data_IF_611207241318
#
_entry.id   IF_611207241318
#
_cell.length_a   1.000
_cell.length_b   1.000
_cell.length_c   1.000
_cell.angle_alpha   90.00
_cell.angle_beta   90.00
_cell.angle_gamma   90.00
#
_symmetry.space_group_name_H-M   'P 1'
#
loop_
_entity.id
_entity.type
_entity.pdbx_description
1 polymer ?
#
# COMPACT_ATOMS: atom_id res chain seq x y z
N UNK A 1 -9.19 0.40 -5.79
CA UNK A 1 -8.02 1.03 -6.85
C UNK A 1 -8.27 -0.01 -8.56
N UNK A 2 -7.43 -0.94 -7.77
CA UNK A 2 -7.07 -2.20 -9.49
C UNK A 2 -8.39 -2.81 -9.34
N UNK A 3 -9.38 -3.43 -8.29
CA UNK A 3 -10.53 -4.18 -8.92
C UNK A 3 -11.30 -3.30 -9.42
N UNK A 4 -10.95 -1.97 -9.46
CA UNK A 4 -11.86 -0.83 -10.94
C UNK A 4 -11.27 -0.90 -12.46
N UNK A 5 -9.97 -1.37 -12.26
CA UNK A 5 -9.29 -1.62 -13.72
C UNK A 5 -8.09 -0.74 -13.69
N UNK A 6 -7.87 0.31 -12.61
CA UNK A 6 -6.49 1.11 -12.85
C UNK A 6 -5.32 0.27 -12.47
N UNK A 7 -4.18 0.87 -12.73
CA UNK A 7 -2.61 0.01 -12.67
C UNK A 7 -2.53 0.57 -11.42
N UNK A 8 -2.12 0.04 -10.55
CA UNK A 8 -1.48 0.37 -9.40
C UNK A 8 0.09 -0.22 -9.24
N UNK A 9 0.28 0.42 -8.24
CA UNK A 9 1.61 0.15 -7.80
C UNK A 9 1.73 0.29 -6.21
N UNK A 10 2.15 -0.43 -5.33
CA UNK A 10 2.44 -0.32 -3.90
C UNK A 10 3.52 -0.37 -3.45
N UNK A 11 4.39 1.10 -2.84
CA UNK A 11 5.28 0.51 -2.15
C UNK A 11 5.95 0.80 -0.64
N UNK A 12 5.61 -0.45 -0.20
CA UNK A 12 5.70 -0.40 1.41
C UNK A 12 7.33 0.10 1.67
N UNK A 13 7.43 1.64 2.36
CA UNK A 13 8.26 2.24 2.85
C UNK A 13 8.49 2.21 4.15
N UNK A 14 7.65 1.38 4.78
CA UNK A 14 7.86 1.26 6.27
C UNK A 14 8.97 -0.11 6.73
N UNK A 15 10.18 0.11 6.94
CA UNK A 15 10.82 -0.80 7.52
C UNK A 15 10.90 -1.15 8.59
N UNK A 16 10.02 -0.36 9.53
CA UNK A 16 10.03 -1.22 11.50
C UNK A 16 9.10 -2.29 11.45
N UNK A 17 8.26 -2.01 10.33
CA UNK A 17 7.41 -3.06 10.24
C UNK A 17 6.33 -3.59 9.19
N UNK A 18 7.09 -4.15 7.96
CA UNK A 18 6.97 -4.15 6.66
C UNK A 18 5.49 -5.50 6.74
N UNK A 19 4.22 -4.60 7.03
CA UNK A 19 3.16 -5.31 6.77
C UNK A 19 2.82 -5.62 5.64
N UNK A 20 2.82 -4.87 4.24
CA UNK A 20 2.26 -5.28 2.78
C UNK A 20 2.63 -6.57 2.46
N UNK A 21 3.65 -7.19 2.84
CA UNK A 21 4.01 -8.15 1.92
C UNK A 21 3.36 -9.12 3.02
N UNK A 22 3.35 -9.05 4.48
CA UNK A 22 2.61 -10.04 4.52
C UNK A 22 1.21 -10.26 4.23
N UNK A 23 0.04 -9.24 4.61
CA UNK A 23 -1.08 -8.75 4.45
C UNK A 23 -1.47 -9.53 2.69
N UNK A 24 -0.11 -9.44 1.68
CA UNK A 24 -0.62 -9.74 0.42
C UNK A 24 -0.11 -11.28 0.49
N UNK A 25 0.20 -12.01 1.64
CA UNK A 25 0.12 -13.39 1.42
C UNK A 25 2.30 -13.85 0.78
N UNK A 26 2.76 -13.20 0.86
CA UNK A 26 3.85 -13.15 0.47
C UNK A 26 5.08 -13.54 1.28
N UNK A 27 5.56 -14.72 1.49
CA UNK A 27 6.26 -15.22 2.94
C UNK A 27 7.66 -15.35 1.96
N UNK A 28 8.66 -14.64 3.04
CA UNK A 28 10.05 -14.19 3.12
C UNK A 28 10.97 -15.55 2.01
N UNK A 29 10.50 -16.78 2.81
CA UNK A 29 11.26 -18.17 2.17
C UNK A 29 11.53 -18.42 0.84
N UNK A 30 10.40 -18.34 0.06
CA UNK A 30 10.38 -18.84 -1.29
C UNK A 30 10.28 -17.61 -2.34
N UNK A 31 9.67 -16.59 -2.29
CA UNK A 31 9.42 -16.00 -3.17
C UNK A 31 10.43 -14.43 -3.14
N UNK A 32 11.38 -14.15 -2.34
CA UNK A 32 11.77 -12.81 -2.42
C UNK A 32 13.37 -13.24 -1.87
N UNK A 33 13.99 -14.73 -2.22
CA UNK A 33 15.56 -14.76 -2.73
C UNK A 33 16.50 -14.19 -3.74
N UNK A 34 15.23 -13.88 -4.53
CA UNK A 34 15.73 -12.98 -6.01
C UNK A 34 16.30 -11.58 -5.50
N UNK A 35 15.61 -10.95 -4.67
CA UNK A 35 15.60 -9.62 -4.39
C UNK A 35 16.65 -9.34 -2.95
N UNK A 36 16.81 -10.10 -2.60
CA UNK A 36 18.08 -9.88 -1.69
C UNK A 36 19.53 -9.83 -2.19
N UNK A 37 19.81 -10.01 -3.67
CA UNK A 37 21.11 -10.10 -4.10
C UNK A 37 21.32 -8.98 -5.13
N UNK A 38 20.70 -7.92 -5.53
CA UNK A 38 20.69 -7.10 -5.78
C UNK A 38 20.09 -5.28 -5.75
N UNK A 39 20.44 -4.71 -5.03
CA UNK A 39 20.58 -3.15 -4.99
C UNK A 39 21.61 -2.46 -6.19
N UNK A 40 21.12 -2.04 -7.36
CA UNK A 40 22.28 -1.41 -8.19
C UNK A 40 22.61 0.16 -7.34
N UNK A 41 23.35 -0.01 -6.04
CA UNK A 41 23.39 1.36 -5.49
C UNK A 41 25.05 2.07 -6.31
N UNK A 42 25.36 1.94 -7.16
CA UNK A 42 26.55 2.63 -8.10
C UNK A 42 25.56 3.35 -8.89
N UNK A 43 24.46 2.76 -9.90
CA UNK A 43 24.13 3.18 -11.37
C UNK A 43 23.64 4.74 -11.04
N UNK A 44 24.19 5.32 -12.14
CA UNK A 44 23.76 6.73 -11.97
C UNK A 44 23.24 6.54 -13.26
N UNK A 45 21.86 6.41 -14.07
CA UNK A 45 21.42 6.78 -15.16
C UNK A 45 20.11 5.90 -15.25
N UNK A 46 19.18 5.61 -16.34
CA UNK A 46 18.13 4.62 -16.28
C UNK A 46 18.26 3.55 -16.61
N UNK A 47 18.11 2.41 -15.84
CA UNK A 47 18.52 1.18 -15.90
C UNK A 47 17.80 0.36 -17.05
N UNK A 48 18.41 -0.50 -17.72
CA UNK A 48 17.76 -1.30 -18.82
C UNK A 48 16.43 -1.96 -18.28
N UNK A 49 15.32 -2.38 -18.71
CA UNK A 49 14.16 -3.04 -18.25
C UNK A 49 15.07 -4.35 -17.63
N UNK A 50 16.12 -4.87 -18.10
CA UNK A 50 16.37 -6.14 -17.65
C UNK A 50 17.47 -6.44 -16.91
N UNK A 51 17.43 -5.03 -15.92
CA UNK A 51 18.25 -4.66 -15.06
C UNK A 51 17.39 -3.81 -13.66
N UNK A 52 16.16 -3.36 -14.41
CA UNK A 52 15.39 -3.28 -13.21
C UNK A 52 15.08 -4.28 -12.54
N UNK A 53 14.54 -3.99 -11.20
CA UNK A 53 13.99 -4.54 -10.31
C UNK A 53 12.46 -5.04 -10.60
N UNK A 54 12.14 -6.16 -11.03
CA UNK A 54 10.24 -6.23 -10.92
C UNK A 54 9.77 -6.19 -9.93
N UNK A 55 8.48 -6.02 -9.71
CA UNK A 55 8.27 -5.89 -8.76
C UNK A 55 6.69 -6.80 -8.67
N UNK A 56 6.66 -7.46 -7.33
CA UNK A 56 5.52 -8.75 -7.12
C UNK A 56 4.00 -7.91 -7.48
N UNK A 57 3.52 -9.23 -8.57
CA UNK A 57 2.35 -8.77 -8.90
C UNK A 57 1.67 -9.49 -7.77
N UNK A 58 0.39 -9.03 -7.43
CA UNK A 58 -0.86 -9.65 -6.23
C UNK A 58 -2.08 -8.94 -5.86
N UNK A 59 -3.13 -9.68 -6.88
CA UNK A 59 -4.35 -9.27 -6.77
C UNK A 59 -4.12 -7.88 -7.94
N UNK A 60 -3.52 -7.88 -8.78
CA UNK A 60 -3.68 -6.42 -10.23
C UNK A 60 -2.38 -5.25 -9.27
N UNK A 61 -2.02 -5.49 -8.51
CA UNK A 61 -0.89 -4.93 -7.86
C UNK A 61 0.05 -4.98 -7.90
N UNK A 62 1.11 -4.11 -8.62
CA UNK A 62 2.40 -4.52 -7.90
C UNK A 62 3.34 -3.80 -7.08
N UNK A 63 3.86 -4.49 -6.39
CA UNK A 63 4.18 -4.53 -4.50
C UNK A 63 5.95 -4.33 -4.79
N UNK A 64 6.25 -3.81 -4.30
CA UNK A 64 7.66 -3.08 -3.55
C UNK A 64 7.77 -3.16 -2.33
N UNK A 65 8.58 -3.49 -1.20
CA UNK A 65 8.69 -3.23 0.02
C UNK A 65 10.05 -3.51 0.39
N UNK A 66 10.59 -1.94 1.12
CA UNK A 66 11.91 -2.06 1.80
C UNK A 66 12.21 -3.10 2.55
N UNK A 67 11.32 -3.84 3.21
CA UNK A 67 11.38 -4.77 4.43
C UNK A 67 11.74 -6.26 3.18
N UNK A 68 11.97 -6.19 1.76
CA UNK A 68 12.41 -7.05 1.07
C UNK A 68 14.37 -7.29 1.20
N UNK A 69 14.67 -6.36 1.48
CA UNK A 69 16.28 -5.43 1.09
C UNK A 69 16.84 -5.91 2.84
N UNK A 70 16.09 -5.72 3.92
CA UNK A 70 16.35 -5.49 5.19
C UNK A 70 16.53 -7.33 5.65
N UNK A 71 17.11 -7.48 6.53
CA UNK A 71 17.34 -8.75 6.68
C UNK A 71 16.84 -8.94 7.93
N UNK A 72 15.94 -10.09 7.91
CA UNK A 72 15.73 -10.44 9.44
C UNK A 72 16.55 -10.81 11.04
N UNK A 73 17.51 -11.16 10.35
CA UNK A 73 18.37 -10.69 11.28
C UNK A 73 19.26 -9.98 11.54
N UNK A 74 18.86 -8.68 11.30
CA UNK A 74 18.97 -7.10 11.26
C UNK A 74 18.25 -6.35 12.29
N UNK A 75 18.30 -7.22 13.50
CA UNK A 75 17.40 -5.96 14.24
C UNK A 75 18.12 -4.68 14.93
N UNK A 76 18.29 -3.74 13.71
CA UNK A 76 18.90 -2.53 14.04
C UNK A 76 18.20 -2.24 12.44
N UNK A 77 17.40 -1.24 12.74
CA UNK A 77 16.24 -0.27 12.35
C UNK A 77 17.42 0.23 11.25
N UNK A 78 17.24 0.74 9.84
CA UNK A 78 17.82 1.46 9.26
C UNK A 78 18.20 3.21 9.57
N UNK A 79 19.24 3.67 9.39
CA UNK A 79 18.93 4.51 9.98
C UNK A 79 17.94 6.21 8.69
N UNK A 80 17.19 7.03 9.41
CA UNK A 80 16.17 7.37 8.60
C UNK A 80 16.79 7.87 7.60
N UNK A 81 17.89 8.50 7.05
CA UNK A 81 18.34 9.00 5.86
C UNK A 81 19.03 7.97 4.89
N UNK A 82 19.30 6.51 5.46
CA UNK A 82 19.30 5.47 4.78
C UNK A 82 18.15 5.03 3.77
N UNK A 83 16.78 5.10 4.83
CA UNK A 83 15.88 4.75 4.73
C UNK A 83 15.27 5.53 3.54
N UNK A 84 15.00 6.99 3.67
CA UNK A 84 14.96 8.12 2.35
C UNK A 84 15.71 7.28 1.30
N UNK A 85 16.85 7.13 1.01
CA UNK A 85 17.63 6.80 0.04
C UNK A 85 17.76 5.12 -0.59
N UNK A 86 16.60 4.40 0.58
CA UNK A 86 16.56 3.08 -0.42
C UNK A 86 15.35 3.71 -0.70
N UNK A 87 14.18 4.19 -0.40
CA UNK A 87 12.66 4.26 -0.94
C UNK A 87 12.97 5.27 -2.48
N UNK A 88 13.70 5.79 -2.43
CA UNK A 88 14.01 6.75 -3.58
C UNK A 88 14.48 5.62 -4.62
N UNK A 89 15.60 4.55 -3.80
CA UNK A 89 16.44 3.66 -5.03
C UNK A 89 15.53 2.84 -5.90
N UNK A 90 14.43 2.40 -4.60
CA UNK A 90 13.13 1.70 -5.42
C UNK A 90 12.33 2.48 -6.18
N UNK A 91 12.20 3.27 -6.18
CA UNK A 91 11.11 4.29 -7.05
C UNK A 91 12.08 3.97 -8.54
N UNK A 92 12.97 4.62 -8.65
CA UNK A 92 13.85 4.62 -9.73
C UNK A 92 13.78 3.05 -10.30
N UNK A 93 14.20 2.32 -9.79
CA UNK A 93 14.68 1.38 -10.10
C UNK A 93 13.89 -0.34 -10.33
N UNK A 94 12.39 0.18 -9.44
CA UNK A 94 11.56 -1.18 -10.31
C UNK A 94 10.84 -0.60 -11.36
N UNK A 95 10.91 -1.85 -12.11
CA UNK A 95 10.20 -1.96 -13.37
C UNK A 95 8.44 -1.73 -13.02
N UNK A 96 8.17 -0.38 -12.49
CA UNK A 96 6.92 -0.35 -12.87
C UNK A 96 5.73 -0.36 -13.19
N UNK A 97 6.79 -0.31 -14.72
CA UNK A 97 5.90 0.20 -15.95
C UNK A 97 4.74 1.43 -16.33
N UNK A 98 3.91 1.24 -16.34
CA UNK A 98 2.69 2.42 -16.76
C UNK A 98 2.02 2.15 -15.80
N UNK A 99 1.50 3.21 -14.61
CA UNK A 99 0.51 3.19 -13.58
C UNK A 99 -0.63 4.00 -13.89
N UNK A 100 -1.56 4.40 -13.06
CA UNK A 100 -2.23 4.95 -13.09
C UNK A 100 -2.24 5.75 -11.37
N UNK A 101 -1.96 4.73 -10.86
CA UNK A 101 -1.51 5.25 -9.40
C UNK A 101 -0.42 4.77 -8.78
N UNK A 102 0.67 5.05 -8.14
CA UNK A 102 1.39 4.89 -7.44
C UNK A 102 1.24 5.15 -5.50
N UNK A 103 0.97 4.32 -5.03
CA UNK A 103 0.58 4.48 -3.63
C UNK A 103 1.96 4.02 -2.93
N UNK A 104 2.49 5.38 -1.64
CA UNK A 104 3.85 4.21 -0.67
C UNK A 104 3.14 4.86 0.59
N UNK A 105 3.48 3.37 1.17
CA UNK A 105 2.94 3.37 2.66
C UNK A 105 3.99 3.36 3.80
N UNK A 106 3.94 4.93 3.99
CA UNK A 106 5.07 5.52 4.94
C UNK A 106 5.02 5.16 6.18
N UNK A 107 6.06 5.24 6.66
CA UNK A 107 6.35 4.70 8.17
C UNK A 107 5.23 5.38 9.34
N UNK A 108 5.12 5.71 10.62
CA UNK A 108 4.62 6.35 11.35
C UNK A 108 5.34 7.75 11.51
N UNK A 109 4.45 8.64 11.88
CA UNK A 109 5.43 10.27 12.36
C UNK A 109 5.16 11.15 11.05
N UNK A 110 6.64 12.28 11.49
CA UNK A 110 6.29 13.72 10.76
C UNK A 110 7.26 13.45 10.31
N UNK A 111 8.24 12.71 10.40
CA UNK A 111 10.37 13.10 10.42
C UNK A 111 10.18 12.45 8.97
N UNK A 112 11.75 11.74 9.29
CA UNK A 112 12.40 11.38 7.88
C UNK A 112 11.65 9.96 7.97
N UNK A 113 11.53 9.20 6.91
CA UNK A 113 11.84 9.45 5.47
C UNK A 113 10.83 10.30 5.15
N UNK A 114 9.86 10.97 5.35
CA UNK A 114 8.82 11.41 4.77
C UNK A 114 9.15 12.25 4.40
N UNK A 115 10.37 13.70 5.22
CA UNK A 115 10.35 14.92 4.89
C UNK A 115 11.63 14.88 3.17
N UNK A 116 12.13 13.56 3.48
CA UNK A 116 13.22 13.50 2.04
C UNK A 116 12.43 13.37 1.45
N UNK A 117 11.13 12.42 1.05
CA UNK A 117 10.54 12.18 -0.05
C UNK A 117 9.79 13.13 -0.28
N UNK A 118 8.90 14.37 0.07
CA UNK A 118 8.36 15.38 -0.19
C UNK A 118 9.08 16.39 -0.73
N UNK A 119 10.93 16.29 -0.35
CA UNK A 119 11.60 17.65 -1.19
C UNK A 119 12.13 16.60 -2.63
N UNK A 120 11.98 15.12 -2.63
CA UNK A 120 12.70 14.83 -3.52
C UNK A 120 11.23 14.27 -4.86
N UNK A 121 10.41 14.21 -4.51
CA UNK A 121 9.04 14.15 -5.15
C UNK A 121 8.65 14.95 -5.11
N UNK A 122 7.45 15.23 -6.48
CA UNK A 122 6.03 16.12 -6.75
C UNK A 122 5.38 15.04 -6.43
N UNK A 123 4.49 15.18 -5.41
CA UNK A 123 3.25 13.93 -4.40
C UNK A 123 2.10 14.86 -4.98
N UNK A 124 1.11 13.98 -5.49
CA UNK A 124 -0.28 14.34 -6.34
C UNK A 124 -1.24 14.66 -5.36
N UNK A 125 -0.58 14.14 -3.98
CA UNK A 125 -1.18 14.45 -2.23
C UNK A 125 -1.05 13.21 -1.55
N UNK A 126 -1.34 14.02 -0.19
CA UNK A 126 -1.15 12.92 0.99
C UNK A 126 -2.68 12.44 1.32
N UNK A 127 -2.70 11.31 2.05
CA UNK A 127 -4.20 10.79 2.67
C UNK A 127 -3.13 10.76 3.95
N UNK A 128 -4.42 11.51 5.30
CA UNK A 128 -3.82 11.51 7.13
C UNK A 128 -4.51 9.88 7.15
N UNK A 129 -4.16 9.35 7.45
CA UNK A 129 -4.90 7.84 8.71
C UNK A 129 -4.85 8.05 9.95
N UNK A 130 -6.22 8.53 10.20
CA UNK A 130 -5.86 8.61 11.96
C UNK A 130 -7.17 7.67 12.60
N UNK A 131 -7.56 7.56 14.10
CA UNK A 131 -7.80 6.76 14.61
C UNK A 131 -9.10 7.94 15.80
N UNK A 132 -10.40 7.40 16.24
CA UNK A 132 -11.19 8.12 16.68
C UNK A 132 -10.95 8.97 18.12
N UNK A 133 -9.78 8.60 18.73
CA UNK A 133 -9.16 9.20 19.77
C UNK A 133 -8.43 10.45 20.02
N UNK A 134 -8.69 11.35 20.93
CA UNK A 134 -8.24 12.83 20.73
C UNK A 134 -6.38 12.74 20.62
N UNK A 135 -5.56 11.29 20.91
CA UNK A 135 -4.58 11.32 21.03
C UNK A 135 -3.97 11.37 20.04
N UNK A 136 -4.30 10.78 18.71
CA UNK A 136 -4.31 10.55 17.38
C UNK A 136 -4.10 11.85 16.40
N UNK A 137 -5.19 12.99 17.19
CA UNK A 137 -5.20 14.40 16.82
C UNK A 137 -3.45 14.79 16.60
N UNK A 138 -2.09 14.75 17.94
CA UNK A 138 -1.27 15.53 17.68
C UNK A 138 -0.57 14.93 16.36
N UNK A 139 -0.64 13.40 16.34
CA UNK A 139 0.14 13.46 15.68
C UNK A 139 -0.60 13.61 13.90
N UNK A 140 -1.86 13.41 13.91
CA UNK A 140 -2.66 13.71 12.56
C UNK A 140 -1.84 14.99 12.17
N UNK A 141 -1.80 16.28 13.04
CA UNK A 141 -2.07 17.69 13.04
C UNK A 141 0.06 18.32 12.82
N UNK A 142 0.47 17.16 12.81
CA UNK A 142 1.84 17.09 12.89
C UNK A 142 2.31 16.75 11.36
N UNK A 143 1.96 15.72 10.76
CA UNK A 143 1.98 14.87 9.85
C UNK A 143 0.61 16.38 8.58
N UNK A 144 -0.38 16.67 9.18
CA UNK A 144 -0.71 17.61 8.25
C UNK A 144 0.48 19.33 7.71
N UNK A 145 1.03 19.53 9.01
CA UNK A 145 1.75 20.38 9.08
C UNK A 145 3.19 20.22 7.89
N UNK A 146 3.42 19.30 8.45
CA UNK A 146 4.34 18.39 7.07
C UNK A 146 4.48 18.69 6.16
N UNK A 147 3.51 18.49 5.59
CA UNK A 147 3.00 18.20 3.93
C UNK A 147 2.51 19.56 3.32
N UNK A 148 2.04 20.33 4.21
CA UNK A 148 1.56 21.85 4.06
C UNK A 148 2.84 22.87 3.47
N UNK A 149 3.34 22.33 4.93
CA UNK A 149 5.03 23.17 4.35
C UNK A 149 5.75 22.52 3.38
N UNK A 150 5.83 21.60 2.71
CA UNK A 150 6.13 21.02 1.71
C UNK A 150 5.61 21.43 0.32
N UNK A 151 4.46 22.03 0.44
CA UNK A 151 3.36 22.37 -0.74
C UNK A 151 2.95 20.76 -1.42
N UNK A 152 2.74 19.97 -0.49
CA UNK A 152 2.12 18.71 -1.35
C UNK A 152 0.53 18.76 -0.49
N UNK A 153 -0.36 18.51 -1.44
CA UNK A 153 -1.59 18.96 -1.24
C UNK A 153 -2.50 17.51 -0.36
N UNK A 154 -2.90 18.05 0.94
CA UNK A 154 -3.74 16.80 1.64
C UNK A 154 -5.00 16.60 1.16
N UNK A 155 -5.12 15.46 0.51
CA UNK A 155 -6.78 15.08 -0.15
C UNK A 155 -7.84 14.72 0.93
N UNK A 156 -7.51 14.32 1.97
CA UNK A 156 -8.22 14.33 3.13
C UNK A 156 -8.07 13.17 4.31
N UNK A 157 -8.68 12.98 4.90
CA UNK A 157 -8.62 12.32 6.56
C UNK A 157 -9.59 10.88 6.47
N UNK A 158 -8.74 9.96 6.73
CA UNK A 158 -9.27 8.55 6.86
C UNK A 158 -9.10 8.06 8.65
N UNK A 159 -10.55 7.37 8.32
CA UNK A 159 -11.02 7.36 10.23
C UNK A 159 -10.86 6.14 10.18
N UNK A 160 -9.60 5.17 10.93
CA UNK A 160 -9.30 3.94 10.61
C UNK A 160 -10.32 3.73 12.39
N UNK A 161 -10.55 2.30 12.98
CA UNK A 161 -10.99 1.75 13.65
C UNK A 161 -12.44 2.48 14.53
N UNK A 162 -13.22 3.01 13.33
CA UNK A 162 -13.94 4.07 13.72
C UNK A 162 -15.71 3.11 14.52
N UNK A 163 -15.48 2.78 15.33
CA UNK A 163 -16.59 1.94 15.86
C UNK A 163 -16.34 0.03 15.79
N UNK A 164 -17.78 -0.57 15.98
CA UNK A 164 -17.43 -2.00 15.72
C UNK A 164 -18.82 -2.59 15.50
N UNK A 165 -19.02 -2.92 14.47
CA UNK A 165 -20.52 -3.78 13.85
C UNK A 165 -20.23 -4.67 14.34
N UNK A 166 -21.55 -4.63 15.49
CA UNK A 166 -22.07 -5.93 16.24
C UNK A 166 -22.62 -7.45 14.82
N UNK A 167 -22.07 -8.31 15.08
CA UNK A 167 -22.01 -9.09 13.95
C UNK A 167 -23.58 -9.80 14.11
N UNK A 168 -24.05 -10.07 15.10
CA UNK A 168 -25.30 -10.22 15.71
C UNK A 168 -26.42 -9.92 15.75
N UNK A 169 -26.30 -8.28 15.48
CA UNK A 169 -27.47 -7.66 15.80
C UNK A 169 -27.31 -6.32 14.85
N UNK A 170 -25.99 -5.74 14.01
CA UNK A 170 -25.69 -5.06 12.78
C UNK A 170 -25.58 -3.71 13.57
N UNK A 171 -26.10 -3.44 15.14
CA UNK A 171 -25.97 -2.14 15.77
C UNK A 171 -24.08 -1.86 15.77
N UNK A 172 -24.00 -0.70 15.73
CA UNK A 172 -22.75 0.08 15.63
C UNK A 172 -22.38 0.41 17.28
N UNK A 173 -21.39 0.22 17.64
CA UNK A 173 -20.72 0.14 19.25
C UNK A 173 -19.63 0.79 19.00
N UNK A 174 -19.43 2.05 19.82
CA UNK A 174 -18.92 2.96 19.14
C UNK A 174 -17.51 2.49 21.01
N UNK A 175 -16.68 2.06 20.35
CA UNK A 175 -15.51 1.06 21.10
C UNK A 175 -14.81 2.27 21.76
N UNK A 176 -14.47 2.95 20.60
CA UNK A 176 -13.67 4.51 21.64
C UNK A 176 -14.63 5.23 21.90
N UNK A 177 -14.49 6.52 22.96
CA UNK A 177 -15.29 7.65 23.08
C UNK A 177 -15.09 8.54 22.01
N UNK A 178 -16.00 8.95 21.65
CA UNK A 178 -16.50 9.90 20.40
C UNK A 178 -15.41 11.12 20.48
N UNK A 179 -14.91 11.38 20.00
CA UNK A 179 -14.21 13.14 20.34
C UNK A 179 -15.25 14.26 20.54
N UNK A 180 -14.92 15.09 21.19
CA UNK A 180 -16.10 16.04 20.78
C UNK A 180 -16.19 17.14 20.25
N UNK A 181 -15.44 16.51 18.96
CA UNK A 181 -15.24 17.64 17.71
C UNK A 181 -14.93 16.66 16.74
N UNK A 182 -15.50 16.36 15.52
CA UNK A 182 -15.39 15.34 14.47
C UNK A 182 -13.85 16.06 13.84
N UNK A 183 -12.66 15.01 13.39
CA UNK A 183 -11.68 14.96 12.98
C UNK A 183 -11.61 16.30 11.52
N UNK A 184 -12.92 15.79 11.04
CA UNK A 184 -12.60 16.15 9.53
C UNK A 184 -12.95 17.92 9.75
N UNK A 185 -13.76 18.37 11.30
CA UNK A 185 -14.25 19.63 11.40
C UNK A 185 -12.57 20.56 11.95
N UNK A 186 -11.83 19.64 12.79
CA UNK A 186 -10.78 19.81 12.38
C UNK A 186 -9.48 20.80 11.93
N UNK A 187 -9.76 20.05 11.03
CA UNK A 187 -8.66 20.14 9.99
C UNK A 187 -9.44 20.50 8.69
N UNK A 188 -10.14 21.17 8.42
CA UNK A 188 -10.98 21.15 7.61
C UNK A 188 -10.73 20.39 6.31
N UNK A 189 -10.46 19.31 6.32
CA UNK A 189 -10.00 18.59 5.56
C UNK A 189 -11.30 17.51 5.13
N UNK A 190 -11.33 17.29 3.50
CA UNK A 190 -12.30 16.26 3.55
C UNK A 190 -12.38 14.67 4.27
N UNK A 191 -13.41 14.28 4.87
CA UNK A 191 -13.25 12.80 4.96
C UNK A 191 -13.39 11.56 4.11
N UNK A 192 -12.28 11.03 3.98
CA UNK A 192 -12.29 10.36 2.89
C UNK A 192 -13.11 8.89 2.99
N UNK A 193 -13.38 8.94 4.40
CA UNK A 193 -14.14 7.12 4.89
C UNK A 193 -13.46 6.88 6.16
N UNK A 194 -14.50 6.25 6.66
CA UNK A 194 -14.24 5.66 8.38
C UNK A 194 -14.26 4.36 8.15
N UNK A 195 -13.32 3.70 8.49
CA UNK A 195 -13.03 2.27 8.74
C UNK A 195 -13.49 1.64 9.95
N UNK A 196 -14.70 0.71 10.36
CA UNK A 196 -14.96 0.10 11.31
C UNK A 196 -13.66 -1.06 11.51
N UNK A 197 -13.96 -1.42 12.90
CA UNK A 197 -13.08 -2.71 13.51
C UNK A 197 -13.63 -3.95 13.12
N UNK A 198 -12.98 -4.44 12.41
CA UNK A 198 -13.41 -5.66 11.95
C UNK A 198 -12.42 -6.96 12.17
N UNK A 199 -12.92 -8.12 12.99
CA UNK A 199 -12.20 -9.19 13.41
C UNK A 199 -11.92 -9.83 11.85
N UNK A 200 -12.72 -9.74 10.90
CA UNK A 200 -12.49 -10.43 9.82
C UNK A 200 -11.51 -10.11 8.65
N UNK A 201 -11.61 -8.92 8.95
CA UNK A 201 -10.15 -7.38 8.46
C UNK A 201 -9.03 -7.57 9.15
N UNK A 202 -8.64 -8.37 9.98
CA UNK A 202 -7.48 -8.85 11.00
C UNK A 202 -7.47 -9.84 10.56
N UNK A 203 -7.92 -11.31 10.21
CA UNK A 203 -7.79 -12.37 10.10
C UNK A 203 -7.51 -12.49 8.66
N UNK A 204 -7.90 -11.53 7.31
CA UNK A 204 -7.73 -11.57 6.33
C UNK A 204 -6.09 -11.10 5.77
N UNK A 205 -6.09 -10.27 6.79
CA UNK A 205 -4.27 -9.60 6.41
C UNK A 205 -3.29 -10.38 7.42
N UNK A 206 -3.69 -11.29 8.28
CA UNK A 206 -2.79 -12.04 8.69
C UNK A 206 -2.58 -13.64 7.90
N UNK A 207 -3.73 -13.82 7.01
CA UNK A 207 -3.73 -14.74 6.43
C UNK A 207 -3.14 -14.54 4.85
N UNK A 208 -2.80 -13.35 4.48
CA UNK A 208 -2.34 -12.84 3.52
C UNK A 208 -3.44 -12.73 1.92
N UNK A 209 -4.71 -12.64 2.70
CA UNK A 209 -5.72 -12.52 1.70
C UNK A 209 -6.39 -10.90 2.02
N UNK A 210 -6.01 -10.07 1.20
CA UNK A 210 -7.27 -8.59 1.57
C UNK A 210 -8.47 -8.92 2.22
N UNK A 211 -9.14 -8.10 2.82
CA UNK A 211 -10.57 -8.07 2.66
C UNK A 211 -11.63 -8.05 2.03
N UNK A 212 -11.39 -6.97 1.16
CA UNK A 212 -11.60 -6.59 -0.90
C UNK A 212 -11.73 -7.61 -1.24
N UNK A 213 -10.61 -9.01 -1.13
CA UNK A 213 -10.92 -9.60 -2.42
C UNK A 213 -11.53 -11.60 -1.45
N UNK A 214 -11.06 -11.52 -0.24
CA UNK A 214 -11.82 -12.56 0.74
C UNK A 214 -13.62 -12.12 0.70
N UNK A 215 -13.86 -11.20 1.13
CA UNK A 215 -15.28 -10.47 1.54
C UNK A 215 -15.84 -9.46 0.64
N UNK A 216 -15.64 -9.21 -0.18
CA UNK A 216 -16.33 -8.05 -1.32
C UNK A 216 -17.34 -7.20 -0.86
N UNK A 217 -18.11 -7.70 -0.46
CA UNK A 217 -19.77 -7.55 0.24
C UNK A 217 -19.90 -6.89 1.33
N UNK A 218 -18.55 -6.97 2.11
CA UNK A 218 -18.37 -7.02 3.94
C UNK A 218 -18.13 -5.40 3.85
N UNK A 219 -19.02 -4.50 4.75
CA UNK A 219 -18.99 -3.58 5.24
C UNK A 219 -18.07 -2.64 5.36
N UNK A 220 -16.50 -3.23 6.07
CA UNK A 220 -15.48 -2.80 5.32
C UNK A 220 -14.72 -2.75 4.24
N UNK A 221 -14.98 -3.97 3.28
CA UNK A 221 -14.99 -3.70 1.37
C UNK A 221 -15.59 -2.98 1.02
N UNK A 222 -16.80 -2.45 1.22
CA UNK A 222 -17.60 -1.40 0.54
C UNK A 222 -17.01 -0.49 1.23
N UNK A 223 -16.60 0.16 3.02
CA UNK A 223 -15.51 1.14 2.60
C UNK A 223 -14.55 1.71 2.14
N UNK A 224 -13.89 0.66 1.89
CA UNK A 224 -12.66 1.04 0.77
C UNK A 224 -12.98 1.18 -0.49
N UNK A 225 -13.84 0.34 -0.81
CA UNK A 225 -14.18 0.72 -2.53
C UNK A 225 -14.66 1.75 -2.26
N UNK A 226 -15.63 2.56 -1.68
CA UNK A 226 -16.28 4.12 -1.46
C UNK A 226 -15.25 5.06 -1.32
N UNK A 227 -13.85 4.67 -0.60
CA UNK A 227 -12.75 5.49 -0.21
C UNK A 227 -11.88 6.00 -1.13
N UNK A 228 -11.57 4.44 -2.25
CA UNK A 228 -11.19 4.61 -3.47
C UNK A 228 -11.47 5.52 -4.55
N UNK A 229 -12.90 5.66 -4.35
CA UNK A 229 -13.55 6.20 -5.29
C UNK A 229 -13.25 7.86 -5.11
N UNK A 230 -13.79 8.13 -4.11
CA UNK A 230 -13.42 9.62 -3.73
C UNK A 230 -11.99 9.98 -3.86
N UNK A 231 -11.27 9.38 -3.10
CA UNK A 231 -9.59 9.38 -3.63
C UNK A 231 -9.56 9.64 -5.16
N UNK A 232 -10.27 8.57 -5.73
CA UNK A 232 -9.54 9.03 -7.71
C UNK A 232 -10.73 10.08 -7.87
N UNK A 233 -11.68 10.32 -7.46
CA UNK A 233 -12.26 12.01 -8.10
C UNK A 233 -11.33 13.28 -7.78
N UNK A 234 -10.99 13.14 -6.62
CA UNK A 234 -9.62 14.35 -6.75
C UNK A 234 -8.33 14.37 -7.45
N UNK A 235 -7.87 13.14 -7.73
CA UNK A 235 -6.95 13.13 -8.55
C UNK A 235 -7.10 12.95 -10.14
N UNK A 236 -8.29 12.94 -10.36
CA UNK A 236 -8.62 12.95 -11.72
C UNK A 236 -8.69 14.21 -12.09
N UNK A 237 -8.00 14.96 -13.30
CA UNK A 237 -7.96 16.23 -13.75
C UNK A 237 -9.34 16.50 -14.66
N UNK A 238 -9.39 17.80 -13.88
CA UNK A 238 -10.98 18.77 -13.89
C UNK A 238 -11.51 18.21 -15.67
N UNK A 239 -10.51 17.55 -16.64
CA UNK A 239 -10.55 17.33 -17.85
C UNK A 239 -10.24 15.84 -18.80
N UNK A 240 -10.67 15.31 -18.24
CA UNK A 240 -10.23 14.09 -19.10
C UNK A 240 -11.45 13.26 -18.82
N UNK A 241 -12.14 12.74 -19.97
CA UNK A 241 -12.68 11.77 -20.67
C UNK A 241 -12.17 10.34 -20.62
N UNK A 242 -12.66 9.45 -19.56
CA UNK A 242 -12.77 8.24 -19.52
C UNK A 242 -12.64 7.23 -20.19
N UNK A 243 -11.52 6.79 -21.50
CA UNK A 243 -11.90 5.96 -22.76
C UNK A 243 -11.80 4.86 -21.08
N UNK A 244 -12.99 4.02 -21.62
CA UNK A 244 -13.08 2.42 -20.89
C UNK A 244 -12.01 1.60 -21.28
N UNK A 245 -11.10 1.02 -20.66
CA UNK A 245 -9.98 0.14 -20.87
C UNK A 245 -11.05 -1.53 -20.31
N UNK A 246 -11.07 -2.54 -21.47
CA UNK A 246 -10.46 -3.94 -21.05
C UNK A 246 -9.76 -4.10 -19.71
N UNK A 247 -10.88 -5.36 -19.16
CA UNK A 247 -9.34 -5.90 -18.09
C UNK A 247 -8.96 -6.99 -18.69
N UNK A 248 -7.74 -6.76 -17.79
CA UNK A 248 -6.62 -7.47 -18.53
C UNK A 248 -7.05 -9.05 -18.09
N UNK A 249 -6.30 -10.08 -18.86
CA UNK A 249 -6.76 -11.26 -18.96
C UNK A 249 -6.11 -12.05 -17.68
N UNK A 250 -6.50 -12.74 -16.96
CA UNK A 250 -5.30 -14.15 -15.80
C UNK A 250 -4.82 -15.31 -16.67
N UNK A 251 -3.68 -15.23 -16.77
CA UNK A 251 -2.82 -16.06 -17.12
C UNK A 251 -3.16 -17.56 -16.35
N UNK A 252 -3.49 -18.28 -17.53
CA UNK A 252 -4.03 -19.96 -17.37
C UNK A 252 -2.39 -20.39 -16.55
N UNK A 253 -2.59 -21.16 -15.85
CA UNK A 253 -1.46 -22.05 -14.72
C UNK A 253 -1.73 -23.19 -15.64
N UNK A 254 -0.73 -23.29 -16.70
CA UNK A 254 -0.48 -24.46 -17.49
C UNK A 254 -0.21 -25.63 -16.90
N UNK A 255 -0.71 -26.13 -16.60
CA UNK A 255 -0.49 -27.65 -15.72
C UNK A 255 0.14 -29.01 -16.89
N UNK A 256 1.34 -28.78 -16.83
CA UNK A 256 2.23 -29.67 -17.57
C UNK A 256 2.33 -31.21 -16.96
N UNK A 257 1.42 -32.08 -17.63
CA UNK A 257 1.15 -32.98 -17.66
C UNK A 257 2.31 -34.16 -17.79
N UNK A 258 3.02 -34.71 -16.68
CA UNK A 258 4.26 -35.61 -17.39
C UNK A 258 3.83 -36.42 -18.08
N UNK A 259 4.79 -36.74 -19.33
CA UNK A 259 5.48 -37.53 -20.30
C UNK A 259 6.24 -38.49 -19.25
N UNK A 260 6.21 -39.38 -18.92
CA UNK A 260 7.42 -40.79 -18.72
C UNK A 260 7.66 -41.55 -20.22
N UNK A 261 8.88 -40.97 -20.74
CA UNK A 261 9.42 -41.79 -21.37
C UNK A 261 9.93 -42.80 -20.81
N UNK A 262 9.71 -43.99 -21.37
CA UNK A 262 9.75 -45.41 -21.42
C UNK A 262 11.48 -45.11 -22.23
N UNK A 263 12.95 -45.75 -21.49
CA UNK A 263 13.84 -45.94 -22.41
C UNK A 263 14.38 -47.07 -22.15
N UNK A 264 14.69 -48.24 -22.38
CA UNK A 264 15.49 -49.26 -21.83
C UNK A 264 17.11 -48.78 -22.10
N UNK A 265 17.83 -49.66 -21.30
CA UNK A 265 18.75 -50.03 -21.42
C UNK A 265 19.10 -51.37 -21.29
N UNK A 266 19.73 -52.00 -21.69
CA UNK A 266 20.73 -52.95 -21.68
C UNK A 266 21.76 -52.73 -21.45
N UNK A 267 22.13 -53.64 -20.32
CA UNK A 267 23.10 -55.06 -20.31
C UNK A 267 23.02 -55.60 -18.95
#
# INVERSE_FOLDING_TARGET
>A
MAQRGAQVGLLDADAYGPSVPMMLGVRKRGESQGWKATLPLGHRGKLAPEQMLQPLLRYGVKVMSVGFFIGEEQAVAPMPDVLGMLIRQLLYTVNWGRLDYLLIDLPPGNGEPQATLCRELELDGAILVTTPQDIARIDTAKGLGMFQSAGVPVLGLVQNMAGFLCPHCGERIDVFPASNEAHSQLYQLPLLGTIPLDPATARSGDSGQPVVVSMPESPVSLAFCAMAEQIASQLLPNNTEIEARQPVPEHEVDAKKGDVIDNERKD
#
